data_IF_407555148801
#
_entry.id   IF_407555148801
#
_cell.length_a   1.000
_cell.length_b   1.000
_cell.length_c   1.000
_cell.angle_alpha   90.00
_cell.angle_beta   90.00
_cell.angle_gamma   90.00
#
_symmetry.space_group_name_H-M   'P 1'
#
loop_
_entity.id
_entity.type
_entity.pdbx_description
1 polymer ?
#
# COMPACT_ATOMS: atom_id res chain seq x y z
N UNK A 1 -0.87 16.69 -11.07
CA UNK A 1 0.04 16.06 -10.46
C UNK A 1 1.60 16.04 -10.81
N UNK A 2 1.95 16.40 -8.92
CA UNK A 2 3.54 16.37 -8.80
C UNK A 2 3.97 14.92 -8.95
N UNK A 3 4.89 14.27 -10.15
CA UNK A 3 5.60 13.44 -10.24
C UNK A 3 6.50 12.91 -9.18
N UNK A 4 7.13 14.27 -8.20
CA UNK A 4 7.75 13.74 -7.29
C UNK A 4 7.26 12.91 -5.96
N UNK A 5 5.64 13.37 -5.69
CA UNK A 5 4.66 12.96 -5.19
C UNK A 5 4.08 11.45 -5.07
N UNK A 6 4.17 11.08 -6.38
CA UNK A 6 3.76 9.90 -7.13
C UNK A 6 5.10 9.19 -6.22
N UNK A 7 6.39 9.20 -6.48
CA UNK A 7 7.51 9.09 -6.26
C UNK A 7 7.71 8.48 -4.68
N UNK A 8 7.21 9.52 -4.04
CA UNK A 8 7.19 9.47 -2.38
C UNK A 8 6.22 8.42 -2.34
N UNK A 9 5.01 8.41 -2.64
CA UNK A 9 3.77 7.80 -2.27
C UNK A 9 4.54 6.20 -2.48
N UNK A 10 4.94 6.01 -3.41
CA UNK A 10 5.17 4.31 -3.93
C UNK A 10 6.77 3.81 -2.97
N UNK A 11 7.27 5.08 -2.88
CA UNK A 11 8.16 4.30 -1.72
C UNK A 11 7.54 4.34 -0.40
N UNK A 12 7.06 5.00 -0.14
CA UNK A 12 6.28 4.90 1.42
C UNK A 12 5.31 3.38 1.46
N UNK A 13 4.73 3.46 0.34
CA UNK A 13 3.88 2.16 0.55
C UNK A 13 4.92 1.01 0.67
N UNK A 14 5.91 0.78 -0.37
CA UNK A 14 7.10 -0.36 -0.32
C UNK A 14 7.69 -0.56 1.05
N UNK A 15 7.47 0.90 1.70
CA UNK A 15 8.73 0.63 3.30
C UNK A 15 7.27 0.07 4.67
N UNK A 16 6.11 0.74 4.34
CA UNK A 16 5.71 0.41 5.13
C UNK A 16 4.89 -0.92 5.49
N UNK A 17 4.51 -1.15 3.75
CA UNK A 17 4.11 -2.85 3.62
C UNK A 17 5.38 -3.48 4.15
N UNK A 18 6.61 -3.44 3.63
CA UNK A 18 8.16 -4.43 3.90
C UNK A 18 7.97 -4.70 5.47
N UNK A 19 7.40 -3.29 6.61
CA UNK A 19 7.12 -3.29 7.73
C UNK A 19 6.41 -4.29 8.34
N UNK A 20 5.36 -4.57 7.43
CA UNK A 20 4.10 -5.48 7.89
C UNK A 20 3.94 -6.61 7.66
N UNK A 21 5.45 -6.93 7.28
CA UNK A 21 6.24 -8.34 7.07
C UNK A 21 5.62 -8.84 5.38
N UNK A 22 5.00 -7.59 4.66
CA UNK A 22 5.16 -8.63 3.14
C UNK A 22 6.27 -8.39 2.30
N UNK A 23 6.73 -9.82 1.17
CA UNK A 23 7.24 -9.75 0.36
C UNK A 23 7.33 -8.27 -0.39
N UNK A 24 7.93 -7.01 -0.79
CA UNK A 24 7.88 -6.30 -1.47
C UNK A 24 9.35 -5.84 -2.05
N UNK A 25 8.79 -5.72 -3.59
CA UNK A 25 10.40 -5.06 -4.47
C UNK A 25 10.15 -4.21 -4.95
N UNK A 26 11.15 -3.06 -4.17
CA UNK A 26 10.90 -1.54 -4.48
C UNK A 26 10.95 -1.52 -5.68
N UNK A 27 11.22 -1.99 -6.88
CA UNK A 27 11.94 -1.53 -8.52
C UNK A 27 9.98 -1.59 -8.93
N UNK A 28 9.04 -2.45 -7.87
CA UNK A 28 7.73 -2.87 -8.69
C UNK A 28 6.55 -2.34 -7.63
N UNK A 29 6.71 -1.28 -7.12
CA UNK A 29 5.09 -0.57 -5.91
C UNK A 29 4.47 -1.06 -5.93
N UNK A 30 3.32 -1.40 -7.74
CA UNK A 30 2.55 -1.66 -8.28
C UNK A 30 2.19 -3.26 -7.53
N UNK A 31 3.37 -3.96 -7.49
CA UNK A 31 2.93 -5.57 -7.34
C UNK A 31 2.52 -6.29 -5.82
N UNK A 32 2.57 -4.76 -4.70
CA UNK A 32 2.40 -4.90 -3.53
C UNK A 32 0.99 -5.11 -3.26
N UNK A 33 0.22 -4.93 -3.72
CA UNK A 33 -1.38 -5.32 -4.27
C UNK A 33 -1.76 -7.02 -4.42
N UNK A 34 -0.64 -7.50 -5.06
CA UNK A 34 -0.87 -8.62 -5.64
C UNK A 34 -0.09 -9.64 -4.16
N UNK A 35 0.76 -9.16 -3.58
CA UNK A 35 1.19 -9.80 -2.28
C UNK A 35 0.58 -9.66 -1.34
N UNK A 36 -0.52 -8.27 -1.27
CA UNK A 36 -1.58 -8.49 -0.23
C UNK A 36 -2.65 -9.34 -0.06
N UNK A 37 -3.10 -9.14 -1.50
CA UNK A 37 -4.03 -10.41 -1.58
C UNK A 37 -3.84 -11.63 -1.80
N UNK A 38 -2.65 -11.94 -2.28
CA UNK A 38 -2.05 -13.25 -1.63
C UNK A 38 -2.26 -13.46 -0.27
N UNK A 39 -1.95 -12.52 0.54
CA UNK A 39 -1.81 -13.53 2.25
C UNK A 39 -3.19 -12.70 2.38
N UNK A 40 -4.20 -12.06 2.05
CA UNK A 40 -5.65 -12.48 2.25
C UNK A 40 -6.35 -13.24 1.74
N UNK A 41 -5.68 -14.24 0.85
CA UNK A 41 -6.39 -15.96 0.20
C UNK A 41 -7.51 -15.02 -0.84
N UNK A 42 -7.10 -13.93 -1.20
CA UNK A 42 -8.03 -13.36 -2.64
C UNK A 42 -7.11 -13.20 -3.94
N UNK A 43 -8.19 -14.06 -4.50
CA UNK A 43 -7.31 -14.06 -6.28
C UNK A 43 -7.77 -12.67 -6.76
N UNK A 44 -6.13 -12.34 -6.89
CA UNK A 44 -5.95 -11.08 -7.60
C UNK A 44 -5.53 -11.22 -9.22
N UNK A 45 -5.69 -10.93 -10.18
CA UNK A 45 -4.88 -11.08 -11.77
C UNK A 45 -4.32 -9.83 -11.63
N UNK A 46 -3.15 -9.85 -12.75
CA UNK A 46 -2.35 -8.84 -13.08
C UNK A 46 -3.87 -8.46 -14.66
N UNK A 47 -4.50 -8.58 -15.35
CA UNK A 47 -5.48 -8.27 -15.93
C UNK A 47 -7.08 -7.98 -15.33
N UNK A 48 -7.83 -8.50 -16.03
CA UNK A 48 -9.41 -8.82 -15.61
C UNK A 48 -9.76 -8.92 -14.11
N UNK A 49 -10.32 -8.51 -13.18
CA UNK A 49 -10.58 -8.52 -12.36
C UNK A 49 -11.67 -8.43 -11.68
N UNK A 50 -13.10 -8.44 -13.02
CA UNK A 50 -14.47 -8.45 -12.45
C UNK A 50 -15.16 -9.37 -11.76
N UNK A 51 -14.47 -10.33 -11.31
CA UNK A 51 -14.95 -11.40 -10.43
C UNK A 51 -14.77 -10.93 -8.73
N UNK A 52 -13.60 -10.15 -8.35
CA UNK A 52 -13.67 -9.33 -7.12
C UNK A 52 -15.05 -8.72 -6.79
N UNK A 53 -15.80 -8.87 -5.16
CA UNK A 53 -16.51 -8.38 -4.57
C UNK A 53 -15.94 -6.78 -4.40
N UNK A 54 -16.92 -5.75 -4.39
CA UNK A 54 -16.39 -4.46 -3.36
C UNK A 54 -15.69 -5.30 -2.05
N UNK A 55 -16.17 -5.74 -1.31
CA UNK A 55 -15.86 -6.09 -0.11
C UNK A 55 -14.27 -6.51 -0.29
N UNK A 56 -14.22 -7.59 -1.43
CA UNK A 56 -12.29 -8.51 -1.40
C UNK A 56 -11.54 -7.18 -1.94
N UNK A 57 -12.37 -5.99 -2.39
CA UNK A 57 -11.03 -5.26 -3.14
C UNK A 57 -11.08 -4.53 -2.27
N UNK A 58 -11.95 -4.04 -1.55
CA UNK A 58 -11.81 -3.00 0.43
C UNK A 58 -10.61 -3.93 1.12
N UNK A 59 -11.15 -4.88 0.81
CA UNK A 59 -9.94 -5.91 2.09
C UNK A 59 -8.35 -5.42 1.70
N UNK A 60 -8.13 -5.78 0.29
CA UNK A 60 -6.82 -5.14 -0.34
C UNK A 60 -6.41 -4.01 -0.24
N UNK A 61 -7.64 -2.82 -0.59
CA UNK A 61 -7.04 -1.49 -0.11
C UNK A 61 -6.88 -1.44 1.25
N UNK A 62 -7.86 -1.95 2.32
CA UNK A 62 -7.68 -1.41 3.40
C UNK A 62 -6.55 -1.85 4.24
N UNK A 63 -5.74 -3.06 3.78
CA UNK A 63 -4.40 -3.74 4.66
C UNK A 63 -3.20 -2.72 3.51
N UNK A 64 -3.34 -2.21 2.47
CA UNK A 64 -2.50 -1.10 2.32
C UNK A 64 -2.81 0.05 2.80
N UNK A 65 -3.64 0.83 2.33
CA UNK A 65 -4.30 2.33 3.10
C UNK A 65 -3.88 2.18 4.60
N UNK A 66 -4.90 1.57 5.04
CA UNK A 66 -4.61 1.81 6.44
C UNK A 66 -3.40 1.92 7.17
N UNK A 67 -2.40 1.27 7.39
CA UNK A 67 -0.96 1.59 7.47
C UNK A 67 -0.62 2.79 6.67
N UNK A 68 -0.40 2.89 5.39
CA UNK A 68 0.13 3.99 5.10
C UNK A 68 -0.75 5.18 5.71
N UNK A 69 -1.68 5.53 5.51
CA UNK A 69 -2.47 6.51 6.23
C UNK A 69 -1.88 6.60 7.82
N UNK A 70 -1.64 5.85 8.67
CA UNK A 70 -1.08 6.22 10.57
C UNK A 70 -0.13 6.36 9.90
N UNK A 71 0.96 5.97 9.01
CA UNK A 71 2.07 5.94 9.07
C UNK A 71 2.56 7.47 8.93
N UNK A 72 1.39 8.06 7.69
CA UNK A 72 1.80 9.51 7.02
C UNK A 72 1.36 10.65 8.62
N UNK A 73 0.60 10.49 9.52
CA UNK A 73 -0.25 10.79 10.50
C UNK A 73 1.61 10.86 11.71
N UNK A 74 1.99 9.83 11.30
CA UNK A 74 3.15 10.01 12.31
C UNK A 74 4.53 10.65 11.93
N UNK A 75 4.57 10.67 10.93
CA UNK A 75 5.56 11.24 9.88
C UNK A 75 5.00 13.36 10.26
N UNK A 76 3.71 13.24 10.31
CA UNK A 76 2.85 14.62 10.35
C UNK A 76 3.32 15.10 11.74
N UNK A 77 2.67 14.41 12.76
CA UNK A 77 3.23 14.60 13.82
C UNK A 77 4.50 14.95 14.79
N UNK A 78 5.68 13.99 14.20
CA UNK A 78 6.98 14.22 14.00
C UNK A 78 7.29 15.68 13.45
N UNK A 79 6.67 16.28 12.36
CA UNK A 79 7.40 17.58 12.21
C UNK A 79 6.95 18.34 13.02
N UNK A 80 5.83 18.49 13.20
CA UNK A 80 5.16 19.24 14.14
C UNK A 80 5.70 19.29 15.55
N UNK A 81 6.26 18.10 15.70
CA UNK A 81 6.90 18.34 17.02
C UNK A 81 8.71 18.87 17.24
N UNK A 82 9.12 19.21 15.89
CA UNK A 82 10.17 19.86 15.75
C UNK A 82 10.35 20.69 15.38
N UNK A 83 9.36 21.81 15.22
CA UNK A 83 8.81 23.34 15.18
C UNK A 83 9.33 23.92 16.37
#
# INVERSE_FOLDING_TARGET
LIPQAKHGLDRLKVEVMRGQGYAVNPDRPDAVKFEVARSAGIPLNPGYNGHLSTEQAGKIGGRIGGPMVREMIRMAQQTLAKR
#
